data_IF_129905781847
#
_entry.id   IF_129905781847
#
_cell.length_a   1.000
_cell.length_b   1.000
_cell.length_c   1.000
_cell.angle_alpha   90.00
_cell.angle_beta   90.00
_cell.angle_gamma   90.00
#
_symmetry.space_group_name_H-M   'P 1'
#
loop_
_entity.id
_entity.type
_entity.pdbx_description
1 polymer ?
#
# COMPACT_ATOMS: atom_id res chain seq x y z
N UNK A 1 -25.48 4.72 22.35
CA UNK A 1 -23.81 4.54 21.80
C UNK A 1 -23.52 3.32 22.24
N UNK A 2 -23.76 1.79 20.99
CA UNK A 2 -23.29 0.49 21.68
C UNK A 2 -22.26 0.90 21.45
N UNK A 3 -20.95 -0.24 22.06
CA UNK A 3 -19.95 -0.37 22.35
C UNK A 3 -20.09 -1.58 21.15
N UNK A 4 -19.58 -1.13 20.06
CA UNK A 4 -19.22 -2.94 19.16
C UNK A 4 -18.18 -3.43 19.88
N UNK A 5 -18.50 -4.58 20.42
CA UNK A 5 -17.47 -5.76 21.65
C UNK A 5 -17.08 -6.00 20.38
N UNK A 6 -15.29 -5.35 20.30
CA UNK A 6 -14.32 -6.49 19.66
C UNK A 6 -14.06 -7.74 19.99
N UNK A 7 -13.86 -8.62 19.51
CA UNK A 7 -13.69 -10.00 19.76
C UNK A 7 -12.48 -10.35 21.00
N UNK A 8 -12.34 -10.59 21.69
CA UNK A 8 -11.43 -11.40 22.80
C UNK A 8 -11.23 -12.47 21.67
N UNK A 9 -9.97 -12.33 20.74
CA UNK A 9 -8.77 -12.86 19.71
C UNK A 9 -7.64 -12.22 20.44
N UNK A 10 -6.83 -13.37 20.76
CA UNK A 10 -5.45 -13.63 20.87
C UNK A 10 -5.00 -13.43 19.31
N UNK A 11 -4.81 -12.33 18.70
CA UNK A 11 -4.63 -11.87 17.37
C UNK A 11 -3.41 -12.50 16.42
N UNK A 12 -2.92 -12.82 17.00
CA UNK A 12 -1.58 -14.13 16.72
C UNK A 12 -1.85 -15.56 16.36
N UNK A 13 -3.19 -15.81 16.42
CA UNK A 13 -3.47 -17.18 16.54
C UNK A 13 -4.59 -17.50 15.04
N UNK A 14 -5.21 -16.01 14.55
CA UNK A 14 -6.08 -16.05 13.67
C UNK A 14 -5.22 -16.58 12.05
N UNK A 15 -5.51 -17.86 11.46
CA UNK A 15 -5.26 -17.36 10.04
C UNK A 15 -5.23 -16.23 9.37
N UNK A 16 -3.97 -16.37 8.02
CA UNK A 16 -3.67 -15.00 7.94
C UNK A 16 -4.76 -14.27 6.69
N UNK A 17 -5.59 -15.15 6.28
CA UNK A 17 -6.55 -14.84 5.29
C UNK A 17 -7.60 -13.81 6.28
N UNK A 18 -8.07 -14.03 7.38
CA UNK A 18 -9.09 -13.67 8.20
C UNK A 18 -8.56 -12.47 8.98
N UNK A 19 -7.08 -12.61 9.23
CA UNK A 19 -6.13 -11.04 9.47
C UNK A 19 -6.30 -10.17 8.70
N UNK A 20 -6.17 -10.75 7.02
CA UNK A 20 -6.44 -9.78 5.98
C UNK A 20 -7.64 -9.02 6.14
N UNK A 21 -8.47 -9.58 6.70
CA UNK A 21 -10.04 -9.51 6.43
C UNK A 21 -10.58 -8.24 7.08
N UNK A 22 -10.24 -8.55 8.32
CA UNK A 22 -10.24 -7.60 9.68
C UNK A 22 -9.65 -5.97 9.35
N UNK A 23 -7.79 -6.00 8.51
CA UNK A 23 -7.46 -4.95 7.85
C UNK A 23 -7.77 -4.23 6.83
N UNK A 24 -8.83 -4.96 6.17
CA UNK A 24 -9.73 -4.10 5.07
C UNK A 24 -10.37 -3.65 5.63
N UNK A 25 -11.70 -4.34 6.64
CA UNK A 25 -12.53 -3.70 7.79
C UNK A 25 -11.90 -2.58 8.39
N UNK A 26 -11.35 -2.47 9.05
CA UNK A 26 -10.69 -1.17 9.76
C UNK A 26 -10.37 -0.37 8.40
N UNK A 27 -9.42 -0.85 7.62
CA UNK A 27 -9.38 0.29 6.51
C UNK A 27 -10.37 1.09 5.92
N UNK A 28 -11.42 0.61 5.64
CA UNK A 28 -12.58 1.11 5.16
C UNK A 28 -13.10 2.08 5.93
N UNK A 29 -13.44 1.64 7.12
CA UNK A 29 -13.93 1.99 8.58
C UNK A 29 -13.40 3.41 9.04
N UNK A 30 -11.67 3.55 8.97
CA UNK A 30 -10.79 4.33 9.21
C UNK A 30 -10.13 4.91 8.55
N UNK A 31 -9.44 4.82 7.66
CA UNK A 31 -8.62 5.46 6.63
C UNK A 31 -9.93 5.59 5.60
N UNK A 32 -10.54 6.30 5.67
CA UNK A 32 -11.08 7.32 4.43
C UNK A 32 -11.10 7.62 3.26
N UNK A 33 -11.22 7.90 2.20
CA UNK A 33 -10.33 8.88 0.86
C UNK A 33 -10.75 10.13 1.48
N UNK A 34 -11.63 10.93 2.34
CA UNK A 34 -11.26 12.16 2.83
C UNK A 34 -10.05 12.42 4.10
N UNK A 35 -9.52 11.07 4.80
CA UNK A 35 -8.78 11.14 5.94
C UNK A 35 -7.32 11.22 4.69
N UNK A 36 -7.23 10.57 3.02
CA UNK A 36 -6.22 10.12 2.49
C UNK A 36 -6.23 11.27 1.59
N UNK A 37 -7.01 12.03 1.21
CA UNK A 37 -7.22 13.16 0.55
C UNK A 37 -6.51 14.77 1.65
N UNK A 38 -6.80 14.56 3.06
CA UNK A 38 -6.42 15.24 4.11
C UNK A 38 -4.81 15.09 4.01
N UNK A 39 -4.46 14.00 3.81
CA UNK A 39 -2.61 13.65 3.96
C UNK A 39 -1.91 14.06 2.70
N UNK A 40 -2.62 13.80 1.37
CA UNK A 40 -2.09 13.83 0.19
C UNK A 40 -1.05 14.74 0.05
N UNK A 41 -1.28 16.07 0.28
CA UNK A 41 -0.48 17.22 0.27
C UNK A 41 0.66 16.86 0.69
N UNK A 42 1.01 16.25 2.14
CA UNK A 42 2.19 16.35 3.18
C UNK A 42 3.04 14.84 2.60
N UNK A 43 1.86 13.96 1.55
CA UNK A 43 3.01 13.00 0.68
C UNK A 43 3.61 12.70 0.02
N UNK A 44 3.05 13.96 -0.71
CA UNK A 44 4.13 14.99 -2.67
C UNK A 44 4.95 16.00 -1.80
N UNK A 45 4.45 16.35 -0.37
CA UNK A 45 6.06 17.35 -0.14
C UNK A 45 6.88 16.76 0.39
N UNK A 46 6.61 15.37 1.01
CA UNK A 46 7.97 14.48 1.97
C UNK A 46 8.54 13.96 0.82
N UNK A 47 7.93 13.89 -0.98
CA UNK A 47 8.98 13.17 -2.03
C UNK A 47 8.78 11.67 -1.65
N UNK A 48 7.90 10.87 -0.45
CA UNK A 48 8.30 9.32 -0.49
C UNK A 48 7.50 8.55 -1.04
N UNK A 49 7.32 7.31 -1.31
CA UNK A 49 6.63 6.33 -1.82
C UNK A 49 5.65 5.75 -1.14
N UNK A 50 4.37 5.70 -0.87
CA UNK A 50 3.23 4.90 -0.68
C UNK A 50 3.11 3.90 -1.76
N UNK A 51 3.29 2.72 -0.89
CA UNK A 51 3.67 1.30 -1.09
C UNK A 51 2.33 0.66 -1.77
N UNK A 52 2.03 -0.37 -2.70
CA UNK A 52 1.15 -1.04 -3.26
C UNK A 52 1.58 -2.01 -2.48
N UNK A 53 1.13 -2.63 -1.73
CA UNK A 53 1.33 -4.19 -0.70
C UNK A 53 0.62 -5.30 -1.69
N UNK A 54 0.84 -5.74 -2.07
CA UNK A 54 -0.15 -7.50 -2.90
C UNK A 54 -0.68 -8.23 -1.70
N UNK A 55 0.01 -8.29 -0.80
CA UNK A 55 -0.11 -9.31 0.04
C UNK A 55 -1.23 -8.85 0.88
N UNK A 56 -1.96 -7.90 1.30
CA UNK A 56 -2.91 -6.96 1.68
C UNK A 56 -3.91 -6.45 0.76
N UNK A 57 -3.49 -6.25 -0.59
CA UNK A 57 -4.15 -5.80 -1.81
C UNK A 57 -4.50 -4.00 -1.09
N UNK A 58 -3.52 -3.82 -0.44
CA UNK A 58 -3.79 -2.11 -0.08
C UNK A 58 -2.85 -1.31 -0.89
N UNK A 59 -2.54 -0.44 -0.88
CA UNK A 59 -3.97 0.60 -0.23
C UNK A 59 -5.20 0.21 -1.25
N UNK A 60 -6.82 0.68 -1.49
CA UNK A 60 -7.45 0.34 -2.23
C UNK A 60 -7.44 0.93 -3.89
N UNK A 61 -8.26 0.18 -4.68
CA UNK A 61 -7.94 1.06 -5.89
C UNK A 61 -8.55 2.41 -5.90
N UNK A 62 -9.53 3.11 -5.38
CA UNK A 62 -10.06 4.14 -5.45
C UNK A 62 -9.15 5.19 -4.40
N UNK A 63 -8.20 4.84 -2.90
CA UNK A 63 -7.60 5.54 -2.52
C UNK A 63 -6.15 5.69 -3.77
N UNK A 64 -5.55 4.36 -4.27
CA UNK A 64 -4.67 4.71 -5.39
C UNK A 64 -4.76 5.80 -6.29
N UNK A 65 -6.12 5.71 -6.66
CA UNK A 65 -6.24 6.71 -8.06
C UNK A 65 -6.33 7.91 -7.50
N UNK A 66 -7.12 8.23 -5.78
CA UNK A 66 -6.94 9.85 -5.63
C UNK A 66 -5.29 10.27 -5.18
N UNK A 67 -4.45 9.24 -4.92
CA UNK A 67 -2.96 9.59 -4.66
C UNK A 67 -2.49 9.86 -5.84
N UNK A 68 -2.80 8.97 -6.51
CA UNK A 68 -2.49 9.34 -7.83
C UNK A 68 -2.63 10.84 -8.38
N UNK A 69 -3.75 10.66 -8.90
CA UNK A 69 -4.35 12.29 -9.22
C UNK A 69 -3.82 13.62 -8.50
N UNK A 70 -2.96 13.24 -6.88
CA UNK A 70 -2.55 14.46 -6.32
C UNK A 70 -0.87 14.55 -6.91
N UNK A 71 -0.20 13.45 -7.44
CA UNK A 71 0.97 13.59 -7.82
C UNK A 71 1.69 12.47 -6.76
N UNK A 72 1.52 12.00 -5.82
CA UNK A 72 1.97 10.77 -5.01
C UNK A 72 2.85 9.74 -5.97
N UNK A 73 3.94 9.40 -5.40
CA UNK A 73 4.42 8.28 -6.21
C UNK A 73 4.30 6.79 -5.27
N UNK A 74 4.35 5.83 -6.20
CA UNK A 74 4.21 4.42 -5.81
C UNK A 74 5.35 3.68 -5.42
N UNK A 75 5.53 2.63 -4.91
CA UNK A 75 6.45 1.59 -4.76
C UNK A 75 5.78 0.36 -4.98
N UNK A 76 6.13 -0.65 -5.23
CA UNK A 76 5.16 -1.90 -5.43
C UNK A 76 6.26 -2.96 -4.49
N UNK A 77 5.47 -3.82 -3.51
CA UNK A 77 6.20 -4.68 -2.62
C UNK A 77 5.22 -5.95 -3.00
N UNK A 78 6.13 -7.69 -2.94
CA UNK A 78 5.45 -8.64 -2.75
C UNK A 78 4.82 -8.86 -1.36
N UNK A 79 6.35 -8.20 -0.23
CA UNK A 79 6.43 -8.89 0.86
C UNK A 79 6.81 -10.08 1.47
N UNK A 80 7.72 -10.87 0.18
CA UNK A 80 7.42 -11.90 0.19
C UNK A 80 8.10 -12.60 1.12
N UNK A 81 8.32 -13.74 2.12
CA UNK A 81 8.71 -14.52 3.05
C UNK A 81 9.00 -16.16 2.46
N UNK A 82 8.70 -16.29 1.32
CA UNK A 82 8.94 -17.58 0.06
C UNK A 82 8.98 -16.94 -1.09
N UNK A 83 9.51 -18.23 -1.75
CA UNK A 83 9.95 -18.10 -3.49
C UNK A 83 8.85 -17.57 -3.99
N UNK A 84 7.89 -18.50 -3.98
CA UNK A 84 5.72 -18.59 -4.58
C UNK A 84 5.69 -17.14 -4.27
N UNK A 85 5.92 -16.25 -3.06
CA UNK A 85 5.16 -15.17 -3.16
C UNK A 85 5.90 -13.67 -4.02
N UNK A 86 7.39 -14.66 -4.40
CA UNK A 86 7.51 -13.30 -5.36
C UNK A 86 7.00 -13.23 -6.59
N UNK A 87 6.18 -14.01 -6.68
CA UNK A 87 5.56 -14.36 -8.31
C UNK A 87 4.24 -13.73 -8.35
N UNK A 88 3.78 -13.54 -7.09
CA UNK A 88 2.25 -12.89 -7.17
C UNK A 88 2.38 -11.28 -7.77
N UNK A 89 1.37 -11.01 -8.40
CA UNK A 89 1.02 -9.84 -8.81
C UNK A 89 -0.40 -9.28 -9.77
N UNK A 90 -1.27 -10.30 -8.95
CA UNK A 90 -2.46 -10.27 -9.24
C UNK A 90 -3.42 -8.71 -9.05
N UNK A 91 -2.55 -8.37 -7.50
CA UNK A 91 -3.34 -7.06 -7.10
C UNK A 91 -2.57 -5.78 -8.17
N UNK A 92 -1.33 -5.78 -8.76
CA UNK A 92 -0.74 -4.71 -9.09
C UNK A 92 -1.32 -4.84 -10.88
N UNK A 93 -1.58 -6.10 -11.24
CA UNK A 93 -2.44 -6.33 -12.49
C UNK A 93 -3.53 -5.71 -12.45
N UNK A 94 -4.37 -6.03 -11.26
CA UNK A 94 -5.81 -4.72 -11.12
C UNK A 94 -5.21 -3.62 -10.93
N UNK A 95 -4.25 -3.07 -10.43
CA UNK A 95 -3.86 -1.47 -10.45
C UNK A 95 -4.02 -1.24 -11.72
N UNK A 96 -2.97 -1.39 -12.68
CA UNK A 96 -2.45 -1.24 -13.39
C UNK A 96 -3.87 -1.30 -14.62
N UNK A 97 -4.58 -2.53 -14.90
CA UNK A 97 -5.64 -2.34 -15.69
C UNK A 97 -7.00 -1.21 -15.20
N UNK A 98 -7.03 -1.13 -13.52
CA UNK A 98 -8.08 0.04 -13.54
C UNK A 98 -7.73 1.26 -13.25
N UNK A 99 -6.39 1.43 -13.37
CA UNK A 99 -5.93 2.64 -12.74
C UNK A 99 -4.90 3.44 -13.56
N UNK A 100 -4.58 2.76 -14.88
CA UNK A 100 -3.41 3.03 -15.31
C UNK A 100 -2.43 3.83 -15.32
N UNK A 101 -1.30 3.10 -13.98
CA UNK A 101 -0.25 3.90 -13.36
C UNK A 101 0.89 3.85 -14.29
N UNK A 102 1.36 4.73 -14.81
CA UNK A 102 2.47 4.91 -15.78
C UNK A 102 4.46 4.49 -14.90
N UNK A 103 5.37 4.81 -15.21
CA UNK A 103 6.46 5.35 -14.91
C UNK A 103 6.33 6.34 -14.37
N UNK A 104 6.16 7.28 -14.78
CA UNK A 104 5.88 8.60 -13.94
C UNK A 104 5.05 8.87 -12.77
N UNK A 105 4.56 7.64 -12.03
CA UNK A 105 3.51 7.39 -10.56
C UNK A 105 4.78 6.23 -9.94
N UNK A 106 5.90 5.94 -10.56
CA UNK A 106 6.74 5.04 -10.01
C UNK A 106 7.57 6.02 -9.30
N UNK A 107 8.01 5.88 -7.87
CA UNK A 107 9.20 6.73 -7.18
C UNK A 107 10.19 5.65 -7.42
N UNK A 108 11.05 6.64 -8.06
CA UNK A 108 12.87 6.35 -8.51
C UNK A 108 13.16 6.63 -7.37
N UNK A 109 14.57 5.99 -6.61
CA UNK A 109 15.37 6.93 -5.52
C UNK A 109 16.14 8.03 -6.30
N UNK A 110 16.28 9.07 -5.95
CA UNK A 110 17.74 9.77 -6.58
C UNK A 110 18.78 9.06 -6.05
N UNK A 111 19.82 8.85 -7.24
CA UNK A 111 21.04 8.63 -7.29
C UNK A 111 21.68 8.98 -6.21
N UNK A 112 22.56 8.44 -5.00
CA UNK A 112 23.53 9.39 -4.03
C UNK A 112 23.98 10.03 -4.38
N UNK A 113 24.23 11.29 -4.88
CA UNK A 113 25.87 12.03 -5.12
C UNK A 113 26.87 11.44 -3.67
N UNK A 114 27.57 10.54 -4.07
CA UNK A 114 28.47 9.99 -3.27
C UNK A 114 28.08 8.70 -2.21
N UNK A 115 27.39 7.94 -3.08
CA UNK A 115 26.92 6.67 -2.76
C UNK A 115 28.59 5.70 -2.80
N UNK A 116 28.75 5.36 -1.77
CA UNK A 116 29.92 3.98 -2.14
C UNK A 116 29.09 3.09 -3.00
N UNK A 117 29.87 2.93 -4.45
CA UNK A 117 29.48 1.86 -4.95
C UNK A 117 29.31 0.55 -4.14
N UNK A 118 28.07 -0.24 -4.44
CA UNK A 118 28.33 -1.82 -3.95
C UNK A 118 29.15 -2.64 -4.41
N UNK A 119 30.53 -2.79 -3.82
CA UNK A 119 31.61 -3.03 -4.01
C UNK A 119 31.53 -4.99 -4.55
N UNK A 120 31.20 -5.28 -5.73
CA UNK A 120 31.29 -6.78 -6.13
C UNK A 120 31.95 -8.01 -5.89
#
# INVERSE_FOLDING_TARGET
MSRDTLPDASWSEQPFDERREIERYYAAKYLTLDWYASIGPALVKSGVAVEIHEMSASPRLEVIDLLRRRGVRFSYGTDSHGPEQLLKREFITRVLNCIGLNEADIFKPEERKGGARCIR
#
